data_IF_722866823821
#
_entry.id   IF_722866823821
#
_cell.length_a   1.000
_cell.length_b   1.000
_cell.length_c   1.000
_cell.angle_alpha   90.00
_cell.angle_beta   90.00
_cell.angle_gamma   90.00
#
_symmetry.space_group_name_H-M   'P 1'
#
loop_
_entity.id
_entity.type
_entity.pdbx_description
1 polymer ?
#
# COMPACT_ATOMS: atom_id res chain seq x y z
N UNK A 1 21.37 5.07 -12.27
CA UNK A 1 21.31 3.53 -12.22
C UNK A 1 20.84 3.13 -10.70
N UNK A 2 22.00 3.11 -9.94
CA UNK A 2 21.72 2.87 -8.55
C UNK A 2 21.01 3.59 -8.33
N UNK A 3 20.68 4.55 -8.30
CA UNK A 3 19.93 5.41 -7.99
C UNK A 3 18.35 5.20 -8.04
N UNK A 4 18.08 4.71 -9.18
CA UNK A 4 16.71 3.58 -9.59
C UNK A 4 16.49 2.59 -8.54
N UNK A 5 17.51 1.96 -8.31
CA UNK A 5 17.86 0.85 -7.78
C UNK A 5 16.92 0.96 -6.45
N UNK A 6 17.85 2.16 -5.59
CA UNK A 6 18.21 2.54 -4.49
C UNK A 6 16.86 3.14 -4.23
N UNK A 7 15.78 3.48 -4.94
CA UNK A 7 14.32 4.06 -4.60
C UNK A 7 13.56 2.82 -4.67
N UNK A 8 13.63 1.80 -5.38
CA UNK A 8 13.09 0.55 -5.73
C UNK A 8 13.18 -0.37 -4.60
N UNK A 9 14.28 -0.32 -4.09
CA UNK A 9 15.07 -1.22 -2.67
C UNK A 9 14.07 -0.05 -1.39
N UNK A 10 14.28 1.12 -1.52
CA UNK A 10 13.60 1.85 -0.66
C UNK A 10 11.98 1.39 -0.15
N UNK A 11 11.39 1.78 -1.23
CA UNK A 11 10.14 1.39 -1.16
C UNK A 11 9.64 -0.05 -0.47
N UNK A 12 10.44 -0.95 -1.83
CA UNK A 12 10.08 -2.45 -0.51
C UNK A 12 10.62 -2.65 0.79
N UNK A 13 11.46 -2.29 0.89
CA UNK A 13 12.03 -2.28 2.51
C UNK A 13 10.91 -1.20 3.20
N UNK A 14 10.54 -0.26 3.18
CA UNK A 14 9.46 0.10 3.93
C UNK A 14 8.11 -0.47 3.69
N UNK A 15 7.77 -1.27 2.79
CA UNK A 15 6.86 -1.73 3.06
C UNK A 15 6.93 -3.32 3.82
N UNK A 16 7.82 -3.70 3.47
CA UNK A 16 8.17 -4.80 4.67
C UNK A 16 8.38 -4.31 5.83
N UNK A 17 8.82 -3.51 6.47
CA UNK A 17 8.41 -2.79 7.81
C UNK A 17 7.25 -2.56 8.40
N UNK A 18 6.68 -2.03 7.32
CA UNK A 18 4.82 -1.21 8.05
C UNK A 18 4.17 -2.80 7.94
N UNK A 19 4.32 -3.60 6.90
CA UNK A 19 3.27 -4.85 6.68
C UNK A 19 3.70 -6.05 7.57
N UNK A 20 2.66 -6.68 8.43
CA UNK A 20 2.63 -8.02 8.54
C UNK A 20 3.16 -8.88 7.51
N UNK A 21 3.55 -10.29 8.25
CA UNK A 21 3.23 -11.08 6.89
C UNK A 21 2.11 -11.36 6.28
N UNK A 22 1.26 -11.37 6.59
CA UNK A 22 0.33 -11.66 6.12
C UNK A 22 -0.34 -10.76 5.38
N UNK A 23 -0.05 -9.27 5.51
CA UNK A 23 -0.60 -8.18 5.00
C UNK A 23 -0.12 -7.93 3.79
N UNK A 24 1.73 -8.35 3.57
CA UNK A 24 1.80 -8.38 2.64
C UNK A 24 2.06 -9.13 1.34
N UNK A 25 1.36 -10.59 1.97
CA UNK A 25 1.18 -11.58 0.98
C UNK A 25 -0.06 -10.93 0.57
N UNK A 26 -1.20 -10.16 1.26
CA UNK A 26 -2.42 -10.25 0.66
C UNK A 26 -2.23 -8.86 -0.49
N UNK A 27 -1.22 -7.97 0.04
CA UNK A 27 -1.09 -6.86 -1.44
C UNK A 27 -0.14 -7.30 -1.89
N UNK A 28 0.27 -8.56 -2.45
CA UNK A 28 1.04 -9.50 -3.08
C UNK A 28 0.08 -10.08 -4.58
N UNK A 29 -1.22 -10.27 -3.81
CA UNK A 29 -2.47 -11.11 -4.40
C UNK A 29 -2.99 -9.83 -5.11
N UNK A 30 -3.34 -8.95 -4.27
CA UNK A 30 -3.91 -7.70 -4.88
C UNK A 30 -3.00 -7.50 -6.03
N UNK A 31 -1.49 -7.11 -6.25
CA UNK A 31 -0.82 -6.59 -7.36
C UNK A 31 -0.67 -7.78 -8.49
N UNK A 32 -1.18 -9.02 -8.02
CA UNK A 32 -1.82 -9.80 -9.24
C UNK A 32 -2.51 -9.48 -9.89
N UNK A 33 -4.17 -9.44 -9.51
CA UNK A 33 -5.27 -9.28 -9.90
C UNK A 33 -5.71 -7.91 -9.83
N UNK A 34 -5.18 -6.57 -9.40
CA UNK A 34 -5.54 -5.28 -9.49
C UNK A 34 -4.07 -4.75 -9.60
N UNK A 35 -3.20 -4.68 -10.13
CA UNK A 35 -1.79 -4.05 -10.00
C UNK A 35 -2.18 -2.22 -9.82
N UNK A 36 -2.66 -1.71 -10.75
CA UNK A 36 -2.98 -0.25 -10.20
C UNK A 36 -3.35 0.10 -9.18
N UNK A 37 -4.65 -0.99 -8.43
CA UNK A 37 -4.93 -0.69 -7.36
C UNK A 37 -4.09 -1.03 -6.10
N UNK A 38 -2.95 -1.67 -6.79
CA UNK A 38 -2.11 -2.19 -5.39
C UNK A 38 -0.95 -1.04 -5.55
N UNK A 39 -0.63 -0.47 -6.63
CA UNK A 39 0.16 0.64 -6.64
C UNK A 39 -0.22 2.02 -5.55
N UNK A 40 -1.64 1.76 -5.84
CA UNK A 40 -2.36 2.87 -5.02
C UNK A 40 -2.11 2.93 -3.61
N UNK A 41 -2.75 1.69 -3.28
CA UNK A 41 -2.80 1.44 -1.91
C UNK A 41 -1.15 1.33 -1.66
N UNK A 42 -0.03 0.94 -2.47
CA UNK A 42 1.52 1.12 -1.24
C UNK A 42 1.82 2.53 -1.19
N UNK A 43 1.39 3.32 -2.60
CA UNK A 43 1.81 4.39 -2.27
C UNK A 43 0.75 5.13 -1.01
N UNK A 44 -0.25 4.93 -0.48
CA UNK A 44 -0.68 5.59 0.50
C UNK A 44 -0.05 5.05 1.45
N UNK A 45 0.18 3.35 1.86
CA UNK A 45 0.56 3.11 3.16
C UNK A 45 2.31 3.79 3.69
N UNK A 46 2.72 4.24 2.24
CA UNK A 46 4.32 4.43 2.09
C UNK A 46 4.01 6.28 2.35
N UNK A 47 2.71 7.13 1.72
CA UNK A 47 2.83 8.14 2.38
C UNK A 47 2.49 8.34 4.09
N UNK A 48 1.67 7.33 4.10
CA UNK A 48 1.22 7.50 6.18
C UNK A 48 2.83 7.15 7.08
N UNK A 49 3.81 6.37 6.22
CA UNK A 49 4.90 5.87 6.69
C UNK A 49 5.80 7.55 6.97
N UNK A 50 5.91 7.92 5.75
CA UNK A 50 6.91 9.39 5.39
C UNK A 50 6.66 10.31 6.85
N UNK A 51 4.98 10.26 6.57
CA UNK A 51 4.75 11.71 7.70
C UNK A 51 4.50 11.52 8.99
N UNK A 52 5.21 10.10 9.56
CA UNK A 52 4.91 9.50 11.00
C UNK A 52 4.23 9.56 11.45
N UNK A 53 2.55 9.52 10.65
CA UNK A 53 1.76 8.44 11.05
C UNK A 53 0.95 7.24 11.31
N UNK A 54 2.23 6.38 10.90
CA UNK A 54 2.11 5.20 11.18
C UNK A 54 3.35 4.39 12.41
N UNK A 55 2.56 4.22 13.59
CA UNK A 55 3.55 3.78 14.96
C UNK A 55 3.65 2.33 15.00
N UNK A 56 3.27 1.77 14.46
CA UNK A 56 2.54 0.18 14.44
C UNK A 56 2.91 -0.35 13.39
N UNK A 57 3.03 -1.90 12.89
CA UNK A 57 3.12 -2.56 12.13
C UNK A 57 1.55 -2.82 11.34
N UNK A 58 1.15 -2.70 10.17
CA UNK A 58 -0.15 -2.81 9.52
C UNK A 58 -0.27 -4.13 9.51
N UNK A 59 -1.49 -4.51 10.10
CA UNK A 59 -2.14 -5.94 10.02
C UNK A 59 -3.07 -6.33 9.07
N UNK A 60 -3.25 -7.18 8.87
CA UNK A 60 -4.02 -7.66 7.88
C UNK A 60 -5.46 -7.26 7.90
N UNK A 61 -5.52 -7.43 9.06
CA UNK A 61 -7.06 -6.64 8.79
C UNK A 61 -7.25 -4.97 9.07
N UNK A 62 -6.17 -4.49 9.29
CA UNK A 62 -6.02 -2.95 9.06
C UNK A 62 -5.68 -2.68 7.79
N UNK A 63 -5.02 -3.40 6.86
CA UNK A 63 -4.91 -3.53 5.48
C UNK A 63 -6.09 -3.69 4.58
N UNK A 64 -7.37 -4.66 5.27
CA UNK A 64 -8.34 -5.18 4.86
C UNK A 64 -9.33 -3.59 4.69
N UNK A 65 -9.30 -2.57 6.00
CA UNK A 65 -9.93 -1.69 6.22
C UNK A 65 -9.46 -0.53 5.15
N UNK A 66 -7.95 -0.33 5.10
CA UNK A 66 -7.63 0.63 4.27
C UNK A 66 -7.87 0.40 2.80
N UNK A 67 -7.86 -1.01 2.46
CA UNK A 67 -8.47 -1.41 0.90
C UNK A 67 -9.58 -1.36 0.76
N UNK A 68 -10.34 -1.06 1.96
CA UNK A 68 -12.17 -0.87 1.69
C UNK A 68 -12.54 0.15 1.40
N UNK A 69 -11.72 1.37 2.37
CA UNK A 69 -11.53 2.89 2.69
C UNK A 69 -11.39 3.46 1.13
N UNK A 70 -9.71 2.63 0.39
CA UNK A 70 -9.57 3.14 -1.09
C UNK A 70 -10.31 2.98 -2.48
N UNK A 71 -11.21 1.84 -2.14
CA UNK A 71 -12.09 1.14 -3.29
C UNK A 71 -12.91 2.01 -2.82
N UNK A 72 -14.01 2.22 -1.84
CA UNK A 72 -14.52 3.11 -2.07
C UNK A 72 -14.34 4.74 -2.48
N UNK A 73 -13.46 4.92 -2.15
CA UNK A 73 -12.78 6.32 -2.65
C UNK A 73 -12.88 5.82 -4.60
N UNK A 74 -12.41 4.98 -4.72
CA UNK A 74 -12.13 5.23 -6.75
C UNK A 74 -13.50 5.01 -7.14
N UNK A 75 -14.71 4.49 -6.37
CA UNK A 75 -15.97 4.18 -6.94
C UNK A 75 -16.48 5.59 -6.86
N UNK A 76 -16.40 6.36 -5.70
CA UNK A 76 -16.88 7.31 -5.70
C UNK A 76 -16.63 8.42 -6.85
N UNK A 77 -15.24 8.66 -7.20
CA UNK A 77 -14.47 9.30 -7.91
C UNK A 77 -15.50 9.06 -9.59
N UNK A 78 -15.65 7.55 -9.62
CA UNK A 78 -15.96 7.23 -11.04
C UNK A 78 -17.42 7.60 -11.25
N UNK A 79 -18.73 7.81 -10.17
CA UNK A 79 -19.24 8.16 -9.79
C UNK A 79 -19.75 9.45 -10.27
N UNK A 80 -18.64 10.56 -9.62
CA UNK A 80 -19.11 11.93 -9.84
C UNK A 80 -18.50 12.24 -11.59
N UNK A 81 -17.84 11.33 -12.37
CA UNK A 81 -17.74 11.59 -13.18
C UNK A 81 -19.01 11.28 -14.38
#
# INVERSE_FOLDING_TARGET
>A
MSYRERNSISREAILRKILDPEARERLKRIEIVKPKFAIQVANYLIALYSSGHLKKVISDQELKRILTLLSKKREFRIIRK
#
